data_IF_083015576763
#
_entry.id   IF_083015576763
#
_cell.length_a   1.000
_cell.length_b   1.000
_cell.length_c   1.000
_cell.angle_alpha   90.00
_cell.angle_beta   90.00
_cell.angle_gamma   90.00
#
_symmetry.space_group_name_H-M   'P 1'
#
loop_
_entity.id
_entity.type
_entity.pdbx_description
1 polymer ?
#
# COMPACT_ATOMS: atom_id res chain seq x y z
N UNK A 1 -13.39 -3.16 16.02
CA UNK A 1 -13.07 -3.54 15.01
C UNK A 1 -13.20 -2.53 13.80
N UNK A 2 -11.40 -2.12 13.85
CA UNK A 2 -11.38 -1.10 12.41
C UNK A 2 -11.99 -1.49 11.26
N UNK A 3 -12.71 -0.16 10.86
CA UNK A 3 -13.31 -0.62 9.27
C UNK A 3 -12.51 0.08 8.19
N UNK A 4 -11.71 1.12 8.04
CA UNK A 4 -11.20 1.48 7.76
C UNK A 4 -9.94 2.06 7.09
N UNK A 5 -9.19 0.40 7.66
CA UNK A 5 -7.49 0.61 7.54
C UNK A 5 -6.99 0.22 5.99
N UNK A 6 -6.40 1.36 5.45
CA UNK A 6 -5.30 1.12 4.38
C UNK A 6 -4.65 0.14 4.35
N UNK A 7 -3.98 -0.80 3.24
CA UNK A 7 -3.48 -1.48 3.10
C UNK A 7 -1.81 -0.20 3.19
N UNK A 8 -0.93 -1.42 3.87
CA UNK A 8 0.68 -1.16 3.62
C UNK A 8 0.31 0.88 4.26
N UNK A 9 -0.71 0.99 5.53
CA UNK A 9 -0.35 2.04 5.83
C UNK A 9 0.12 1.85 7.67
N UNK A 10 0.91 2.84 8.32
CA UNK A 10 1.56 2.38 9.39
C UNK A 10 0.25 3.40 10.35
N UNK A 11 -0.11 2.52 11.40
CA UNK A 11 -1.15 3.27 12.02
C UNK A 11 -0.44 3.33 14.10
N UNK A 12 -0.92 4.00 14.69
CA UNK A 12 -0.18 4.29 16.38
C UNK A 12 -1.30 3.90 17.00
N UNK A 13 -1.46 2.73 17.39
CA UNK A 13 -2.11 2.84 19.04
C UNK A 13 -1.68 2.91 20.21
N UNK A 14 -2.65 3.24 20.93
CA UNK A 14 -2.39 4.00 22.47
C UNK A 14 -3.67 2.65 23.32
N UNK A 15 -3.39 2.03 24.21
CA UNK A 15 -4.70 1.36 25.21
C UNK A 15 -4.32 2.34 26.57
N UNK A 16 -5.73 2.46 26.69
CA UNK A 16 -5.84 2.81 28.16
C UNK A 16 -7.35 1.74 28.75
N UNK A 17 -6.94 1.81 30.22
CA UNK A 17 -7.92 0.89 30.67
C UNK A 17 -9.38 2.22 31.46
N UNK A 18 -10.39 1.64 31.67
CA UNK A 18 -11.45 1.76 32.24
C UNK A 18 -11.67 1.33 33.57
N UNK A 19 -11.67 1.89 34.80
CA UNK A 19 -12.42 0.65 35.76
C UNK A 19 -14.09 0.84 35.89
N UNK A 20 -14.66 0.32 36.70
CA UNK A 20 -15.92 0.48 36.96
C UNK A 20 -16.74 1.42 37.64
N UNK A 21 -16.14 2.33 37.89
CA UNK A 21 -16.21 3.88 38.29
C UNK A 21 -15.82 5.11 37.24
N UNK A 22 -15.32 4.38 35.75
CA UNK A 22 -14.99 5.30 35.26
C UNK A 22 -14.02 6.19 35.10
N UNK A 23 -12.64 5.85 36.05
CA UNK A 23 -11.46 6.26 36.22
C UNK A 23 -10.39 5.41 35.01
N UNK A 24 -10.28 6.10 34.26
CA UNK A 24 -9.05 6.13 33.00
C UNK A 24 -7.78 5.76 33.37
N UNK A 25 -6.79 5.26 33.38
CA UNK A 25 -5.58 4.73 33.25
C UNK A 25 -4.63 5.33 32.58
N UNK A 26 -3.36 5.64 33.14
CA UNK A 26 -2.60 6.20 32.38
C UNK A 26 -2.18 5.28 30.58
N UNK A 27 -1.81 6.44 29.31
CA UNK A 27 -1.57 5.26 28.34
C UNK A 27 -0.11 4.25 28.39
N UNK A 28 -0.72 3.10 27.65
CA UNK A 28 0.55 2.37 27.22
C UNK A 28 1.28 2.95 25.99
N UNK A 29 2.12 2.16 26.20
CA UNK A 29 3.41 2.43 24.98
C UNK A 29 2.67 2.91 23.83
N UNK A 30 3.15 3.50 22.98
CA UNK A 30 3.07 3.15 21.54
C UNK A 30 2.71 2.03 20.31
N UNK A 31 2.12 1.64 20.21
CA UNK A 31 2.07 0.45 19.37
C UNK A 31 2.42 0.83 17.88
N UNK A 32 3.49 1.00 16.90
CA UNK A 32 3.34 1.23 15.62
C UNK A 32 3.07 -0.43 14.63
N UNK A 33 1.70 -0.34 14.19
CA UNK A 33 1.37 -1.72 13.37
C UNK A 33 1.23 -0.73 11.95
N UNK A 34 1.76 -1.60 11.03
CA UNK A 34 1.48 -1.51 9.45
C UNK A 34 0.73 -3.07 9.20
N UNK A 35 -0.40 -2.52 8.32
CA UNK A 35 -1.45 -2.95 7.61
C UNK A 35 -0.43 -4.19 6.44
N UNK A 36 -0.98 -4.85 6.66
CA UNK A 36 -0.54 -5.64 5.03
C UNK A 36 -0.84 -4.99 3.58
N UNK A 37 0.16 -5.38 2.98
CA UNK A 37 -0.42 -5.28 1.38
C UNK A 37 -1.29 -5.98 1.26
N UNK A 38 -2.32 -5.58 0.36
CA UNK A 38 -3.77 -5.91 -0.26
C UNK A 38 -2.99 -7.38 -1.30
N UNK A 39 -3.60 -8.66 -0.65
CA UNK A 39 -3.52 -9.28 -1.78
C UNK A 39 -4.38 -9.21 -3.04
N UNK A 40 -4.89 -8.32 -3.58
CA UNK A 40 -5.22 -7.84 -5.09
C UNK A 40 -4.55 -8.60 -6.23
N UNK A 41 -5.08 -9.46 -6.59
CA UNK A 41 -4.41 -10.46 -7.77
C UNK A 41 -4.23 -9.39 -8.72
N UNK A 42 -3.11 -8.81 -9.21
CA UNK A 42 -3.19 -7.43 -9.83
C UNK A 42 -2.34 -8.20 -11.29
N UNK A 43 -2.99 -7.46 -12.36
CA UNK A 43 -2.64 -7.94 -13.36
C UNK A 43 -1.68 -7.94 -13.71
N UNK A 44 -0.84 -9.08 -15.04
CA UNK A 44 0.50 -8.82 -15.29
C UNK A 44 0.59 -7.36 -16.58
N UNK A 45 1.84 -6.79 -16.13
CA UNK A 45 2.50 -5.28 -17.00
C UNK A 45 2.36 -5.77 -18.61
N UNK A 46 1.95 -5.09 -19.39
CA UNK A 46 2.05 -5.04 -20.78
C UNK A 46 2.53 -3.81 -21.33
N UNK A 47 3.63 -3.72 -21.90
CA UNK A 47 4.15 -2.66 -22.23
C UNK A 47 3.55 -1.60 -23.63
N UNK A 48 2.16 -1.88 -23.79
CA UNK A 48 1.53 -1.24 -25.16
C UNK A 48 0.15 -0.87 -24.24
N UNK A 49 0.16 -1.13 -23.15
CA UNK A 49 -1.67 -1.01 -22.52
C UNK A 49 -1.13 0.65 -21.67
N UNK A 50 -2.55 1.39 -21.57
CA UNK A 50 -2.72 2.53 -21.13
C UNK A 50 -2.89 2.44 -19.90
N UNK A 51 -2.07 3.05 -18.92
CA UNK A 51 -2.54 3.05 -17.52
C UNK A 51 -2.64 4.68 -17.27
N UNK A 52 -3.30 4.56 -15.80
CA UNK A 52 -3.99 5.51 -14.47
C UNK A 52 -2.71 5.76 -13.53
N UNK A 53 -2.29 6.65 -13.43
CA UNK A 53 -2.06 6.65 -11.67
C UNK A 53 -3.52 6.02 -10.89
N UNK A 54 -2.12 5.29 -9.85
CA UNK A 54 -2.60 4.17 -8.98
C UNK A 54 -3.39 2.45 -9.79
N UNK A 55 -3.12 2.69 -10.81
CA UNK A 55 -3.23 1.22 -11.18
C UNK A 55 -1.78 0.20 -10.95
N UNK A 56 -1.95 -0.89 -10.34
CA UNK A 56 -1.20 -1.92 -9.87
C UNK A 56 -1.04 -3.00 -11.02
N UNK A 57 0.18 -3.67 -11.40
CA UNK A 57 0.70 -4.26 -11.73
C UNK A 57 1.62 -5.31 -11.47
N UNK A 58 1.72 -6.86 -11.60
CA UNK A 58 2.71 -7.49 -11.49
C UNK A 58 3.75 -7.42 -12.66
N UNK A 59 5.02 -7.59 -12.38
CA UNK A 59 6.21 -7.46 -13.18
C UNK A 59 7.30 -8.37 -12.55
N UNK A 60 7.64 -9.76 -13.08
CA UNK A 60 8.49 -10.81 -12.45
C UNK A 60 8.96 -11.11 -10.76
N UNK A 61 7.25 -11.12 -10.67
CA UNK A 61 6.68 -11.19 -9.25
C UNK A 61 6.98 -10.21 -8.65
N UNK A 62 7.10 -8.80 -8.84
CA UNK A 62 7.32 -7.55 -8.03
C UNK A 62 5.69 -6.83 -8.30
N UNK A 63 5.83 -6.10 -7.30
CA UNK A 63 4.19 -5.51 -7.76
C UNK A 63 4.76 -3.51 -7.94
N UNK A 64 4.29 -3.58 -8.93
CA UNK A 64 4.39 -1.66 -9.63
C UNK A 64 3.04 -1.17 -9.50
N UNK A 65 2.99 -0.31 -9.04
CA UNK A 65 2.19 1.18 -8.87
C UNK A 65 2.48 2.34 -9.85
N UNK A 66 1.41 2.46 -10.60
CA UNK A 66 1.89 3.42 -11.97
C UNK A 66 1.65 4.96 -11.19
N UNK A 67 2.29 5.87 -11.09
CA UNK A 67 2.66 6.80 -10.95
C UNK A 67 1.53 8.13 -11.11
N UNK A 68 1.56 8.03 -12.71
CA UNK A 68 1.11 9.04 -13.61
C UNK A 68 0.56 8.19 -15.02
N UNK A 69 -0.90 8.71 -15.30
CA UNK A 69 -1.28 8.40 -16.67
C UNK A 69 -0.64 8.25 -17.99
N UNK A 70 -0.46 7.41 -18.93
CA UNK A 70 0.50 7.24 -19.70
C UNK A 70 0.20 5.76 -21.02
N UNK A 71 0.11 6.62 -21.91
CA UNK A 71 -0.09 5.40 -23.01
C UNK A 71 1.53 4.74 -23.22
N UNK A 72 1.57 2.98 -23.00
CA UNK A 72 2.64 2.39 -23.52
C UNK A 72 2.97 1.86 -24.96
N UNK A 73 4.22 2.09 -25.51
CA UNK A 73 4.14 2.12 -26.56
C UNK A 73 5.55 1.07 -27.23
N UNK A 74 5.44 -0.16 -25.94
CA UNK A 74 5.83 -1.24 -26.66
C UNK A 74 7.66 -1.15 -26.18
N UNK A 75 8.30 -0.07 -25.38
CA UNK A 75 9.28 -0.18 -24.73
C UNK A 75 8.92 -0.95 -23.12
N UNK A 76 10.08 -1.87 -22.92
CA UNK A 76 9.81 -2.52 -21.91
C UNK A 76 10.75 -2.58 -20.45
N UNK A 77 11.38 -1.19 -20.78
CA UNK A 77 12.30 -0.33 -19.74
C UNK A 77 11.43 0.33 -18.63
N UNK A 78 10.38 0.53 -19.76
CA UNK A 78 9.73 1.75 -18.60
C UNK A 78 8.57 1.27 -17.21
N UNK A 79 8.61 -0.06 -17.11
CA UNK A 79 8.01 -0.68 -15.83
C UNK A 79 9.18 -0.12 -14.95
N UNK A 80 10.94 -0.10 -15.31
CA UNK A 80 11.82 0.44 -14.49
C UNK A 80 11.91 2.33 -14.28
N UNK A 81 10.95 2.74 -15.14
CA UNK A 81 11.03 4.31 -15.04
C UNK A 81 10.14 4.69 -14.23
N UNK A 82 10.79 5.19 -13.04
CA UNK A 82 10.58 5.81 -11.34
C UNK A 82 9.35 6.84 -11.60
N UNK A 83 9.56 7.54 -13.25
CA UNK A 83 8.47 8.67 -13.49
C UNK A 83 7.44 7.92 -13.98
N UNK A 84 7.44 6.68 -14.58
CA UNK A 84 5.88 5.77 -14.54
C UNK A 84 5.79 4.88 -13.82
N UNK A 85 6.40 4.39 -13.01
CA UNK A 85 6.06 3.21 -12.14
C UNK A 85 7.27 3.43 -10.79
N UNK A 86 6.34 3.18 -9.63
CA UNK A 86 6.88 2.60 -8.45
C UNK A 86 6.64 1.30 -7.71
N UNK A 87 7.58 0.62 -7.49
CA UNK A 87 7.94 -1.05 -6.73
C UNK A 87 6.95 -0.27 -5.38
N UNK A 88 5.77 -1.41 -5.38
CA UNK A 88 5.52 -1.75 -3.83
C UNK A 88 6.42 -2.78 -3.24
N UNK A 89 7.00 -2.30 -2.26
CA UNK A 89 7.93 -2.81 -1.25
C UNK A 89 6.74 -3.65 -0.75
N UNK A 90 6.90 -5.40 -0.68
CA UNK A 90 5.86 -6.03 0.83
C UNK A 90 7.82 -5.64 1.49
N UNK A 91 6.86 -5.82 2.38
CA UNK A 91 7.72 -5.65 3.84
C UNK A 91 7.49 -6.91 4.88
#
# INVERSE_FOLDING_TARGET
>A
MDKELKANTSYKYVVTAVDLAGNESSRSDVLDVTTKVEDSTYEKWDARKAYTKGDRVVYEGKVYEAVQGYQGNGDTNWIFALSLWKPVLSK
#
